data_IF_813913986516
#
_entry.id   IF_813913986516
#
_cell.length_a   1.000
_cell.length_b   1.000
_cell.length_c   1.000
_cell.angle_alpha   90.00
_cell.angle_beta   90.00
_cell.angle_gamma   90.00
#
_symmetry.space_group_name_H-M   'P 1'
#
loop_
_entity.id
_entity.type
_entity.pdbx_description
1 polymer ?
#
# COMPACT_ATOMS: atom_id res chain seq x y z
N UNK A 1 0.82 8.10 14.79
CA UNK A 1 0.69 8.26 13.01
C UNK A 1 1.67 7.27 12.85
N UNK A 2 1.35 6.29 12.16
CA UNK A 2 2.25 5.27 11.25
C UNK A 2 1.82 6.07 10.05
N UNK A 3 3.02 5.30 9.09
CA UNK A 3 2.86 5.19 7.45
C UNK A 3 2.66 3.86 6.93
N UNK A 4 2.00 3.08 6.45
CA UNK A 4 1.68 1.97 5.51
C UNK A 4 2.14 1.90 4.41
N UNK A 5 3.25 1.43 4.00
CA UNK A 5 2.75 1.02 1.97
C UNK A 5 1.97 -0.31 1.57
N UNK A 6 1.11 -0.24 1.15
CA UNK A 6 0.17 -1.20 0.65
C UNK A 6 0.76 -1.20 -0.71
N UNK A 7 1.13 -2.62 -0.72
CA UNK A 7 0.96 -3.32 -2.18
C UNK A 7 -0.46 -3.92 -2.37
N UNK A 8 -0.91 -3.74 -4.15
CA UNK A 8 -2.01 -4.01 -4.77
C UNK A 8 -1.99 -5.03 -5.59
N UNK A 9 -2.51 -5.93 -5.66
CA UNK A 9 -2.78 -6.63 -6.70
C UNK A 9 -4.17 -6.17 -7.49
N UNK A 10 -3.94 -5.64 -8.57
CA UNK A 10 -5.31 -5.29 -9.32
C UNK A 10 -5.62 -6.51 -10.26
N UNK A 11 -7.58 -6.34 -10.35
CA UNK A 11 -7.83 -7.34 -11.22
C UNK A 11 -9.05 -6.52 -12.13
N UNK A 12 -9.28 -7.11 -13.32
CA UNK A 12 -10.59 -6.94 -13.90
C UNK A 12 -11.25 -8.14 -14.66
N UNK A 13 -12.19 -8.52 -14.70
CA UNK A 13 -13.07 -9.51 -15.33
C UNK A 13 -12.55 -10.37 -14.66
N UNK A 14 -12.54 -10.56 -13.50
CA UNK A 14 -11.67 -11.67 -12.54
C UNK A 14 -10.24 -12.30 -13.27
N UNK A 15 -9.26 -11.65 -13.95
CA UNK A 15 -8.26 -11.44 -14.87
C UNK A 15 -7.27 -10.33 -13.88
N UNK A 16 -5.87 -11.37 -12.95
CA UNK A 16 -4.84 -10.21 -12.48
C UNK A 16 -4.53 -9.78 -13.83
N UNK A 17 -4.19 -8.09 -13.27
CA UNK A 17 -3.25 -7.23 -14.18
C UNK A 17 -1.96 -7.46 -13.51
N UNK A 18 -1.27 -8.30 -14.48
CA UNK A 18 0.33 -8.61 -13.74
C UNK A 18 1.22 -7.73 -13.86
N UNK A 19 1.12 -6.69 -14.25
CA UNK A 19 2.03 -5.33 -14.98
C UNK A 19 2.18 -4.48 -14.19
N UNK A 20 0.95 -4.37 -13.34
CA UNK A 20 1.09 -3.22 -12.38
C UNK A 20 0.11 -3.51 -11.35
N UNK A 21 1.55 -3.92 -10.72
CA UNK A 21 1.56 -3.58 -8.71
C UNK A 21 1.65 -2.46 -8.51
N UNK A 22 0.65 -1.92 -7.79
CA UNK A 22 0.16 -0.16 -7.42
C UNK A 22 0.25 -0.11 -5.66
N UNK A 23 1.14 0.43 -5.98
CA UNK A 23 1.66 0.76 -3.78
C UNK A 23 0.82 1.84 -3.93
N UNK A 24 0.38 2.41 -2.23
CA UNK A 24 0.11 3.20 -1.87
C UNK A 24 0.36 3.12 -0.45
N UNK A 25 0.64 4.48 0.01
CA UNK A 25 1.08 4.80 1.31
C UNK A 25 0.00 5.36 2.20
N UNK A 26 -0.10 4.54 3.18
CA UNK A 26 -1.49 4.98 4.12
C UNK A 26 -1.16 5.32 5.41
N UNK A 27 -1.99 6.19 5.93
CA UNK A 27 -1.31 6.46 7.54
C UNK A 27 -2.38 6.02 8.73
N UNK A 28 -2.58 5.49 9.52
CA UNK A 28 -3.48 4.78 9.98
C UNK A 28 -2.48 4.67 11.72
N UNK A 29 -3.38 4.69 12.44
CA UNK A 29 -2.83 4.57 13.71
C UNK A 29 -2.09 2.83 14.03
N UNK A 30 -2.42 1.97 13.67
CA UNK A 30 -1.72 0.97 13.62
C UNK A 30 -2.53 -0.54 12.74
N UNK A 31 -2.19 -1.58 12.64
CA UNK A 31 -2.36 -2.46 11.83
C UNK A 31 -3.92 -2.62 11.55
N UNK A 32 -4.59 -2.35 12.63
CA UNK A 32 -6.22 -3.20 12.98
C UNK A 32 -6.86 -1.97 12.18
N UNK A 33 -6.31 -0.54 12.87
CA UNK A 33 -7.06 0.82 11.87
C UNK A 33 -6.49 0.64 10.37
N UNK A 34 -5.38 0.32 9.68
CA UNK A 34 -5.25 0.17 8.48
C UNK A 34 -6.29 -1.15 7.57
N UNK A 35 -6.29 -1.91 7.91
CA UNK A 35 -7.87 -2.37 7.74
C UNK A 35 -8.77 -2.43 7.68
N UNK A 36 -9.19 -1.87 8.69
CA UNK A 36 -10.38 -0.74 8.76
C UNK A 36 -10.80 0.47 7.69
N UNK A 37 -9.89 1.13 7.58
CA UNK A 37 -9.58 1.87 6.19
C UNK A 37 -9.34 1.38 4.99
N UNK A 38 -8.99 -0.16 4.59
CA UNK A 38 -8.70 -0.72 3.87
C UNK A 38 -9.93 -1.28 2.72
N UNK A 39 -11.05 -1.34 3.46
CA UNK A 39 -12.21 -2.30 3.63
C UNK A 39 -13.39 -1.16 3.43
N UNK A 40 -13.85 -0.08 4.31
CA UNK A 40 -14.41 1.29 4.50
C UNK A 40 -14.16 2.60 3.97
N UNK A 41 -12.84 2.48 3.60
CA UNK A 41 -12.67 3.91 2.71
C UNK A 41 -12.74 3.69 0.99
N UNK A 42 -13.66 4.24 0.98
CA UNK A 42 -14.47 3.90 -0.56
C UNK A 42 -13.23 4.90 -1.43
N UNK A 43 -12.54 5.76 -0.79
CA UNK A 43 -11.54 6.36 -1.71
C UNK A 43 -10.20 5.67 -2.16
N UNK A 44 -9.87 4.30 -1.43
CA UNK A 44 -8.97 3.56 -1.80
C UNK A 44 -8.80 3.34 -3.12
N UNK A 45 -9.86 2.78 -3.97
CA UNK A 45 -10.61 2.64 -5.22
C UNK A 45 -10.02 4.05 -5.90
N UNK A 46 -10.70 5.17 -5.80
CA UNK A 46 -10.25 6.37 -6.55
C UNK A 46 -9.05 6.76 -6.18
N UNK A 47 -8.21 6.27 -5.43
CA UNK A 47 -6.39 7.12 -5.16
C UNK A 47 -6.01 5.73 -6.50
N UNK A 48 -6.03 4.35 -6.62
CA UNK A 48 -5.57 3.77 -7.06
C UNK A 48 -5.38 3.86 -8.70
N UNK A 49 -6.95 4.38 -8.72
CA UNK A 49 -7.32 4.71 -10.31
C UNK A 49 -6.18 5.59 -10.60
N UNK A 50 -6.21 6.71 -9.63
CA UNK A 50 -5.32 8.02 -10.17
C UNK A 50 -3.96 7.84 -10.41
N UNK A 51 -3.14 6.87 -9.35
CA UNK A 51 -1.75 6.25 -9.40
C UNK A 51 -1.90 5.48 -10.73
N UNK A 52 -2.25 4.32 -11.43
CA UNK A 52 -2.46 4.28 -12.42
C UNK A 52 -2.35 5.27 -13.95
N UNK A 53 -3.09 6.21 -13.61
CA UNK A 53 -3.30 7.67 -14.41
C UNK A 53 -4.35 6.84 -15.21
N UNK A 54 -5.12 6.18 -15.54
CA UNK A 54 -6.43 5.81 -16.21
C UNK A 54 -6.36 4.73 -17.18
N UNK A 55 -4.81 4.58 -17.40
CA UNK A 55 -3.90 3.82 -18.42
C UNK A 55 -4.75 2.25 -18.60
N UNK A 56 -5.34 1.52 -17.06
CA UNK A 56 -5.61 0.69 -16.70
C UNK A 56 -6.87 0.59 -16.12
N UNK A 57 -7.59 -0.28 -16.67
CA UNK A 57 -9.28 0.06 -15.87
C UNK A 57 -9.17 -1.81 -14.87
N UNK A 58 -9.85 -1.86 -13.93
CA UNK A 58 -9.54 -2.41 -12.83
C UNK A 58 -11.21 -2.02 -12.20
N UNK A 59 -11.76 -3.63 -11.78
CA UNK A 59 -12.68 -3.54 -11.01
C UNK A 59 -12.56 -4.03 -9.65
N UNK A 60 -11.40 -4.70 -9.19
CA UNK A 60 -11.51 -5.56 -7.98
C UNK A 60 -9.60 -5.19 -7.43
N UNK A 61 -9.39 -5.14 -6.24
CA UNK A 61 -7.89 -4.73 -5.69
C UNK A 61 -8.27 -5.25 -4.90
N UNK A 62 -6.65 -6.32 -4.31
CA UNK A 62 -6.83 -6.81 -3.47
C UNK A 62 -5.42 -6.34 -2.66
N UNK A 63 -4.78 -6.07 -1.32
CA UNK A 63 -3.56 -5.67 -0.96
C UNK A 63 -3.00 -7.18 -0.49
N UNK A 64 -1.68 -7.32 -1.15
CA UNK A 64 -0.79 -8.67 -1.32
C UNK A 64 0.57 -8.57 -0.60
N UNK A 65 0.59 -7.66 0.25
CA UNK A 65 1.93 -6.78 0.62
C UNK A 65 1.76 -5.76 1.92
N UNK A 66 1.69 -5.35 3.14
CA UNK A 66 1.84 -4.71 3.99
C UNK A 66 3.25 -4.48 4.59
N UNK A 67 4.05 -2.90 4.32
CA UNK A 67 4.99 -2.90 5.02
C UNK A 67 4.84 -2.14 5.99
N UNK A 68 5.58 -1.37 7.01
CA UNK A 68 5.68 -0.24 7.79
C UNK A 68 6.67 0.38 7.62
N UNK A 69 6.93 1.93 7.14
CA UNK A 69 7.80 2.90 7.16
C UNK A 69 8.27 2.96 8.51
N UNK A 70 9.62 3.42 8.41
CA UNK A 70 10.51 3.82 9.60
C UNK A 70 10.30 5.61 9.15
N UNK A 71 10.65 5.73 10.64
CA UNK A 71 10.05 7.78 10.70
C UNK A 71 11.20 7.96 11.57
N UNK A 72 11.37 9.55 11.15
CA UNK A 72 12.82 9.72 11.71
C UNK A 72 12.59 10.94 12.30
N UNK A 73 13.11 11.01 12.93
CA UNK A 73 13.01 12.91 13.50
C UNK A 73 13.91 13.88 12.85
N UNK A 74 13.49 15.15 12.55
CA UNK A 74 14.18 16.47 11.77
C UNK A 74 14.67 17.02 13.44
N UNK A 75 15.78 17.22 12.97
CA UNK A 75 16.46 18.38 13.88
C UNK A 75 15.12 19.41 14.82
N UNK A 76 14.92 19.45 15.57
CA UNK A 76 14.00 20.32 16.90
C UNK A 76 12.66 19.29 17.11
N UNK A 77 11.59 20.50 17.04
CA UNK A 77 10.39 19.67 17.14
C UNK A 77 9.16 20.11 16.06
N UNK A 78 9.72 19.68 14.97
CA UNK A 78 9.82 19.49 13.27
C UNK A 78 8.91 17.97 13.67
N UNK A 79 7.68 17.56 12.65
CA UNK A 79 7.17 16.69 12.76
C UNK A 79 8.06 15.16 12.67
N UNK A 80 7.49 14.14 12.22
CA UNK A 80 7.69 13.37 12.19
C UNK A 80 7.76 12.76 10.52
N UNK A 81 8.79 12.31 9.93
CA UNK A 81 8.86 12.00 8.72
C UNK A 81 9.39 11.10 8.20
N UNK A 82 8.85 10.48 6.93
CA UNK A 82 9.26 8.77 6.89
C UNK A 82 10.35 8.80 6.04
N UNK A 83 11.57 7.96 6.90
CA UNK A 83 12.98 7.90 6.31
C UNK A 83 13.13 7.03 5.00
N UNK A 84 12.90 7.59 4.14
CA UNK A 84 13.10 7.17 2.85
C UNK A 84 13.93 6.88 2.44
N UNK A 85 15.24 7.00 2.86
CA UNK A 85 16.21 6.29 2.59
C UNK A 85 16.71 4.74 3.44
N UNK A 86 15.54 4.03 3.87
CA UNK A 86 15.40 2.96 5.26
C UNK A 86 14.25 2.47 4.03
N UNK A 87 14.99 1.02 4.45
CA UNK A 87 13.61 -0.43 3.33
C UNK A 87 12.46 -0.25 4.62
N UNK A 88 11.00 -0.29 4.27
CA UNK A 88 10.30 -0.83 5.06
C UNK A 88 10.44 -2.04 5.56
N UNK A 89 9.47 -2.28 6.72
CA UNK A 89 9.91 -3.32 7.85
C UNK A 89 8.50 -4.36 6.73
N UNK A 90 8.77 -5.50 6.29
CA UNK A 90 7.53 -6.02 5.66
C UNK A 90 6.72 -6.90 6.97
N UNK A 91 5.40 -6.47 7.17
CA UNK A 91 4.80 -6.94 8.11
C UNK A 91 3.69 -8.09 7.83
N UNK A 92 3.40 -8.19 6.65
CA UNK A 92 2.69 -8.76 6.29
C UNK A 92 2.44 -9.22 4.25
N UNK A 93 2.80 -10.42 4.24
CA UNK A 93 2.78 -10.83 2.55
C UNK A 93 1.28 -11.53 2.82
N UNK A 94 0.71 -11.67 1.33
CA UNK A 94 -0.26 -12.48 1.14
C UNK A 94 0.51 -13.97 0.71
N UNK A 95 0.19 -15.52 1.64
CA UNK A 95 0.97 -16.29 1.04
C UNK A 95 0.72 -16.94 -0.57
N UNK A 96 -0.08 -16.32 -1.26
CA UNK A 96 -0.31 -16.74 -2.00
C UNK A 96 0.49 -15.68 -4.00
N UNK A 97 0.71 -14.44 -3.03
CA UNK A 97 2.03 -13.50 -3.10
C UNK A 97 3.18 -14.46 -3.33
N UNK A 98 3.70 -15.03 -4.11
CA UNK A 98 5.24 -15.50 -4.66
C UNK A 98 5.84 -14.24 -5.12
N UNK A 99 6.51 -13.04 -4.00
CA UNK A 99 6.99 -12.09 -4.07
C UNK A 99 8.09 -11.96 -4.49
N UNK A 100 8.96 -12.76 -5.10
CA UNK A 100 10.04 -13.22 -5.97
C UNK A 100 10.11 -14.86 -5.97
N UNK A 101 10.48 -15.21 -7.43
CA UNK A 101 11.70 -15.88 -7.69
C UNK A 101 11.98 -15.63 -9.21
N UNK A 102 12.63 -14.56 -9.99
CA UNK A 102 13.26 -15.18 -10.65
C UNK A 102 15.20 -14.25 -9.63
#
# INVERSE_FOLDING_TARGET
MRVFQVHFLLSNDGKELHDDKTMLDVAAKDMENLVEILIKDVSISERLAFLIKGKLVFDTYEPIQISEFHMRQRYGNEPLEIDRDREPNTLWTDENYIGQKL
#
